data_IF_248425411107
#
_entry.id   IF_248425411107
#
_cell.length_a   1.000
_cell.length_b   1.000
_cell.length_c   1.000
_cell.angle_alpha   90.00
_cell.angle_beta   90.00
_cell.angle_gamma   90.00
#
_symmetry.space_group_name_H-M   'P 1'
#
loop_
_entity.id
_entity.type
_entity.pdbx_description
1 polymer ?
#
# COMPACT_ATOMS: atom_id res chain seq x y z
N UNK A 1 0.73 -6.18 -49.21
CA UNK A 1 1.45 -5.52 -48.53
C UNK A 1 0.94 -5.76 -47.19
N UNK A 2 2.24 -6.18 -46.16
CA UNK A 2 2.47 -6.52 -45.50
C UNK A 2 1.49 -6.47 -43.66
N UNK A 3 0.78 -7.23 -43.45
CA UNK A 3 -0.19 -7.78 -41.86
C UNK A 3 0.54 -6.99 -40.81
N UNK A 4 -0.05 -5.88 -40.29
CA UNK A 4 -0.13 -5.40 -38.47
C UNK A 4 -0.94 -6.23 -38.07
N UNK A 5 -1.26 -7.30 -38.00
CA UNK A 5 -1.78 -7.95 -36.35
C UNK A 5 -1.07 -7.14 -35.19
N UNK A 6 -2.09 -6.15 -34.52
CA UNK A 6 -1.97 -5.61 -33.73
C UNK A 6 -2.49 -6.66 -32.20
N UNK A 7 -1.46 -7.26 -31.98
CA UNK A 7 -1.49 -7.91 -31.10
C UNK A 7 -2.09 -7.54 -29.80
N UNK A 8 -2.46 -6.75 -29.15
CA UNK A 8 -3.03 -6.87 -28.34
C UNK A 8 -2.87 -7.87 -26.75
N UNK A 9 -1.46 -7.63 -26.67
CA UNK A 9 -1.35 -8.65 -25.78
C UNK A 9 -1.58 -7.84 -24.13
N UNK A 10 -3.43 -8.63 -24.38
CA UNK A 10 -3.52 -8.86 -22.51
C UNK A 10 -2.42 -9.50 -21.62
N UNK A 11 -1.73 -8.25 -21.04
CA UNK A 11 -1.48 -9.50 -19.90
C UNK A 11 -2.04 -9.30 -18.87
N UNK A 12 -3.17 -10.76 -19.20
CA UNK A 12 -3.83 -11.32 -18.13
C UNK A 12 -2.60 -12.26 -17.76
N UNK A 13 -2.07 -11.15 -16.45
CA UNK A 13 -1.38 -11.93 -15.52
C UNK A 13 -2.19 -12.70 -14.90
N UNK A 14 -2.09 -14.00 -15.35
CA UNK A 14 -2.59 -15.41 -14.09
C UNK A 14 -2.32 -14.73 -13.36
N UNK A 15 -2.28 -14.21 -12.58
CA UNK A 15 -2.25 -14.54 -11.03
C UNK A 15 -2.64 -16.29 -10.43
N UNK A 16 -1.32 -16.91 -10.73
CA UNK A 16 -1.54 -18.32 -9.99
C UNK A 16 -1.90 -18.20 -8.77
N UNK A 17 -2.59 -18.00 -8.24
CA UNK A 17 -2.90 -18.53 -6.57
C UNK A 17 -2.37 -19.28 -5.82
N UNK A 18 -1.42 -18.79 -5.85
CA UNK A 18 -0.52 -19.48 -4.84
C UNK A 18 -0.89 -18.36 -3.75
N UNK A 19 -2.01 -18.21 -2.82
CA UNK A 19 -2.59 -17.65 -1.89
C UNK A 19 -1.48 -18.10 -1.27
N UNK A 20 -0.06 -17.23 -0.65
CA UNK A 20 0.66 -17.71 0.31
C UNK A 20 -0.05 -17.19 1.75
N UNK A 21 -0.34 -17.88 2.33
CA UNK A 21 -1.31 -18.05 3.27
C UNK A 21 -0.34 -17.26 4.84
N UNK A 22 -0.26 -15.89 4.57
CA UNK A 22 0.37 -14.96 5.80
C UNK A 22 -0.02 -15.44 7.34
N UNK A 23 1.16 -15.84 8.07
CA UNK A 23 0.95 -16.46 9.63
C UNK A 23 1.30 -14.83 10.10
N UNK A 24 1.51 -14.39 11.94
CA UNK A 24 1.81 -13.72 12.32
C UNK A 24 3.41 -13.67 12.88
N UNK A 25 3.88 -15.04 12.57
CA UNK A 25 5.19 -15.01 12.63
C UNK A 25 5.45 -14.27 11.29
N UNK A 26 5.07 -14.05 10.28
CA UNK A 26 5.54 -13.64 9.28
C UNK A 26 5.53 -11.90 9.75
N UNK A 27 4.65 -11.36 10.12
CA UNK A 27 4.15 -10.32 10.05
C UNK A 27 4.80 -9.73 11.20
N UNK A 28 5.57 -10.59 12.45
CA UNK A 28 6.08 -9.70 13.84
C UNK A 28 7.29 -9.04 13.03
N UNK A 29 7.48 -7.56 14.22
CA UNK A 29 8.16 -6.52 14.04
C UNK A 29 7.90 -5.70 12.88
N UNK A 30 8.91 -4.42 13.11
CA UNK A 30 8.74 -2.96 12.39
C UNK A 30 8.71 -3.24 10.82
N UNK A 31 7.86 -2.35 10.57
CA UNK A 31 7.58 -2.12 8.75
C UNK A 31 7.81 -1.00 8.78
N UNK A 32 9.02 -0.42 8.08
CA UNK A 32 9.24 0.93 7.75
C UNK A 32 8.75 0.88 6.05
N UNK A 33 8.05 2.36 5.83
CA UNK A 33 7.14 2.18 4.84
C UNK A 33 8.68 2.75 3.65
N UNK A 34 8.66 1.85 2.17
CA UNK A 34 9.53 2.28 1.29
C UNK A 34 8.84 3.20 0.10
N UNK A 35 7.32 2.83 0.12
CA UNK A 35 6.62 3.54 -1.34
C UNK A 35 5.19 3.90 -0.64
N UNK A 36 4.74 4.68 -1.34
CA UNK A 36 3.45 5.00 -1.18
C UNK A 36 2.76 5.47 -2.38
N UNK A 37 1.40 5.02 -2.89
CA UNK A 37 0.86 5.00 -4.30
C UNK A 37 -0.49 5.97 -3.38
N UNK A 38 -0.88 7.14 -3.96
CA UNK A 38 -2.36 7.40 -3.85
C UNK A 38 -2.84 7.99 -5.27
N UNK A 39 -3.67 7.63 -5.30
CA UNK A 39 -4.78 8.10 -6.55
C UNK A 39 -3.80 7.82 -8.02
N UNK A 40 -2.87 7.11 -8.11
CA UNK A 40 -2.12 6.85 -9.22
C UNK A 40 -0.63 7.76 -9.24
N UNK A 41 -0.60 8.84 -8.20
CA UNK A 41 0.62 8.99 -7.93
C UNK A 41 1.36 7.98 -7.27
N UNK A 42 2.69 7.93 -7.14
CA UNK A 42 3.72 7.05 -6.21
C UNK A 42 4.68 8.38 -5.70
N UNK A 43 5.31 7.99 -4.64
CA UNK A 43 6.32 8.48 -4.06
C UNK A 43 7.06 6.83 -3.73
N UNK A 44 8.57 7.09 -4.15
CA UNK A 44 9.16 6.16 -3.94
C UNK A 44 10.27 6.64 -2.63
N UNK A 45 10.43 6.55 -1.07
CA UNK A 45 10.99 6.84 -0.43
C UNK A 45 12.64 6.18 -0.46
N UNK A 46 12.85 5.48 -0.65
CA UNK A 46 14.53 4.77 -1.03
C UNK A 46 15.26 5.58 -2.01
N UNK A 47 14.19 6.10 -2.76
CA UNK A 47 14.92 6.51 -4.17
C UNK A 47 14.67 8.80 -3.80
N UNK A 48 13.98 8.47 -3.29
CA UNK A 48 13.06 9.80 -3.05
C UNK A 48 12.69 10.30 -4.12
N UNK A 49 12.18 9.53 -5.14
CA UNK A 49 11.40 9.68 -6.65
C UNK A 49 10.13 10.02 -6.70
N UNK A 50 9.40 10.97 -7.48
CA UNK A 50 7.87 11.03 -7.35
C UNK A 50 7.66 10.86 -8.89
N UNK A 51 6.89 9.71 -8.87
CA UNK A 51 5.62 9.72 -10.21
C UNK A 51 4.44 9.77 -10.29
N UNK A 52 4.04 11.42 -10.84
CA UNK A 52 2.87 12.00 -11.30
C UNK A 52 2.18 11.33 -12.12
N UNK A 53 0.73 10.42 -12.08
CA UNK A 53 0.41 10.30 -13.04
C UNK A 53 -0.28 10.80 -13.81
N UNK A 54 -0.67 11.06 -14.97
CA UNK A 54 -1.21 11.28 -16.10
C UNK A 54 -2.86 12.40 -15.73
N UNK A 55 -3.53 11.20 -15.19
CA UNK A 55 -4.86 11.39 -14.64
C UNK A 55 -5.87 11.71 -13.55
N UNK A 56 -4.76 12.79 -13.19
CA UNK A 56 -5.26 13.79 -11.46
C UNK A 56 -6.62 14.36 -12.13
N UNK A 57 -8.04 14.05 -11.83
CA UNK A 57 -8.88 15.10 -11.58
C UNK A 57 -9.33 14.87 -9.83
N UNK A 58 -9.06 15.62 -9.51
CA UNK A 58 -9.71 15.80 -8.20
C UNK A 58 -10.40 17.10 -8.06
N UNK A 59 -12.10 16.70 -7.78
CA UNK A 59 -12.91 17.77 -7.43
C UNK A 59 -13.20 18.38 -8.94
N UNK A 60 -12.74 17.95 -10.04
CA UNK A 60 -12.98 18.71 -11.53
C UNK A 60 -12.10 19.63 -11.82
N UNK A 61 -11.33 19.52 -11.16
CA UNK A 61 -9.97 20.72 -11.51
C UNK A 61 -8.79 20.09 -11.66
N UNK A 62 -7.99 20.39 -12.72
CA UNK A 62 -6.73 19.88 -13.10
C UNK A 62 -5.89 20.61 -12.78
N UNK A 63 -5.15 20.03 -11.65
CA UNK A 63 -3.93 21.12 -11.24
C UNK A 63 -2.77 20.90 -12.00
N UNK A 64 -2.06 21.60 -12.61
CA UNK A 64 -0.53 21.19 -13.25
C UNK A 64 0.12 20.09 -12.62
N UNK A 65 0.69 19.63 -13.36
CA UNK A 65 1.86 18.42 -12.90
C UNK A 65 2.86 18.77 -12.21
N UNK A 66 2.91 20.10 -12.43
CA UNK A 66 4.32 20.71 -11.62
C UNK A 66 3.63 20.79 -10.17
N UNK A 67 2.82 21.48 -10.12
CA UNK A 67 1.75 22.01 -8.65
C UNK A 67 1.42 20.66 -7.83
N UNK A 68 0.96 19.64 -8.50
CA UNK A 68 1.29 18.33 -7.96
C UNK A 68 2.31 17.36 -7.22
N UNK A 69 3.25 17.50 -8.56
CA UNK A 69 4.58 17.38 -7.48
C UNK A 69 5.35 18.13 -6.50
N UNK A 70 5.11 19.39 -6.61
CA UNK A 70 5.19 20.18 -5.18
C UNK A 70 4.21 19.39 -3.55
N UNK A 71 3.18 19.89 -3.98
CA UNK A 71 2.27 18.97 -2.74
C UNK A 71 2.72 17.58 -2.09
N UNK A 72 3.19 16.71 -3.25
CA UNK A 72 3.67 15.20 -3.21
C UNK A 72 5.10 15.66 -2.03
N UNK A 73 5.65 16.13 -2.91
CA UNK A 73 7.33 16.85 -1.87
C UNK A 73 7.26 17.36 -0.75
N UNK A 74 6.60 18.19 -0.36
CA UNK A 74 6.13 18.92 0.84
C UNK A 74 5.38 18.00 1.44
N UNK A 75 4.41 17.08 0.90
CA UNK A 75 4.02 15.85 1.96
C UNK A 75 5.18 14.73 2.14
N UNK A 76 6.26 14.42 1.67
CA UNK A 76 7.25 12.98 1.67
C UNK A 76 7.75 13.36 3.22
N UNK A 77 8.12 14.30 4.00
CA UNK A 77 8.32 14.59 4.91
C UNK A 77 7.46 13.40 6.28
N UNK A 78 6.16 14.13 6.34
CA UNK A 78 5.12 13.11 6.78
C UNK A 78 4.88 12.27 6.80
N UNK A 79 5.21 11.13 5.47
CA UNK A 79 5.06 10.37 5.03
C UNK A 79 6.05 9.27 5.09
N UNK A 80 7.52 9.36 5.54
CA UNK A 80 8.59 9.08 5.78
C UNK A 80 8.75 8.24 7.36
N UNK A 81 7.76 8.93 8.42
CA UNK A 81 7.91 8.53 9.35
C UNK A 81 6.69 7.47 9.32
N UNK A 82 6.04 7.19 8.26
CA UNK A 82 4.89 6.06 8.48
C UNK A 82 5.78 4.43 8.43
N UNK A 83 4.91 3.70 9.71
CA UNK A 83 5.56 2.55 10.20
C UNK A 83 4.14 1.75 10.50
N UNK A 84 4.26 0.27 10.30
CA UNK A 84 3.67 -0.58 11.63
C UNK A 84 5.05 -1.54 11.97
N UNK A 85 4.48 -1.72 12.94
CA UNK A 85 4.60 -2.61 14.28
C UNK A 85 4.10 -3.58 14.95
N UNK A 86 4.02 -5.04 14.21
CA UNK A 86 3.06 -6.20 14.87
C UNK A 86 4.05 -6.91 15.80
N UNK A 87 3.09 -6.95 16.96
CA UNK A 87 3.74 -7.36 18.58
C UNK A 87 3.17 -8.61 18.13
N UNK A 88 3.84 -9.77 19.31
CA UNK A 88 2.95 -10.52 19.84
C UNK A 88 1.39 -10.44 20.10
N UNK A 89 0.96 -11.59 20.28
CA UNK A 89 -0.37 -11.77 20.87
C UNK A 89 -1.46 -10.72 20.08
N UNK A 90 -1.25 -10.87 18.51
CA UNK A 90 -1.67 -9.83 17.24
C UNK A 90 -2.18 -8.93 18.10
N UNK A 91 -1.06 -7.99 18.70
CA UNK A 91 -1.07 -6.42 18.58
C UNK A 91 -0.39 -6.07 17.64
N UNK A 92 -1.18 -4.36 17.32
CA UNK A 92 -0.11 -3.76 16.11
C UNK A 92 -0.38 -2.53 16.61
N UNK A 93 0.96 -1.51 16.38
CA UNK A 93 0.41 -0.17 16.35
C UNK A 93 1.33 -0.10 15.04
N UNK A 94 0.03 1.53 14.54
CA UNK A 94 0.12 1.89 13.08
C UNK A 94 0.85 3.65 13.20
N UNK A 95 1.69 3.77 12.66
CA UNK A 95 1.89 5.17 12.09
C UNK A 95 1.95 5.99 11.00
N UNK A 96 1.08 6.65 11.08
CA UNK A 96 0.60 7.07 9.71
C UNK A 96 1.10 9.15 9.59
N UNK A 97 2.40 9.40 9.11
CA UNK A 97 2.65 10.74 9.48
C UNK A 97 2.82 10.77 11.37
N UNK A 98 2.33 12.23 11.78
CA UNK A 98 2.40 12.27 12.91
C UNK A 98 1.34 11.55 13.80
N UNK A 99 0.49 10.67 13.75
CA UNK A 99 -0.88 10.49 14.08
C UNK A 99 -0.22 9.00 14.16
N UNK A 100 -0.52 8.27 15.75
CA UNK A 100 -0.61 6.88 15.89
C UNK A 100 -1.77 6.27 16.20
N UNK A 101 -2.03 5.01 15.83
CA UNK A 101 -2.82 3.83 15.78
C UNK A 101 -2.77 2.52 16.42
N UNK A 102 -2.72 1.95 17.24
CA UNK A 102 -3.04 0.79 17.86
C UNK A 102 -4.31 0.12 18.10
N UNK A 103 -4.09 -1.40 18.32
CA UNK A 103 -5.15 -2.22 18.67
C UNK A 103 -4.94 -3.99 18.11
N UNK A 104 -5.56 -4.85 18.72
CA UNK A 104 -5.69 -6.04 18.51
C UNK A 104 -6.10 -6.16 16.85
N UNK A 105 -5.23 -7.12 16.07
CA UNK A 105 -5.85 -7.42 15.23
C UNK A 105 -6.42 -9.07 14.79
N UNK A 106 -6.80 -9.61 13.90
CA UNK A 106 -6.91 -10.87 13.42
C UNK A 106 -6.39 -10.97 12.05
N UNK A 107 -6.11 -12.16 11.43
CA UNK A 107 -5.39 -12.41 9.89
C UNK A 107 -6.78 -13.35 9.58
N UNK A 108 -7.17 -12.46 8.95
CA UNK A 108 -8.32 -13.28 7.88
C UNK A 108 -8.22 -13.71 6.20
N UNK A 109 -8.77 -14.80 6.06
CA UNK A 109 -8.50 -15.46 4.17
C UNK A 109 -9.97 -15.62 3.81
N UNK A 110 -10.17 -14.12 2.92
CA UNK A 110 -11.28 -15.08 2.37
C UNK A 110 -11.11 -14.47 0.28
N UNK A 111 -11.86 -15.54 -0.06
CA UNK A 111 -11.37 -15.39 -1.06
C UNK A 111 -10.10 -15.49 -1.88
N UNK A 112 -9.16 -15.98 -1.40
CA UNK A 112 -7.84 -16.26 -1.69
C UNK A 112 -7.11 -14.83 -0.88
N UNK A 113 -7.71 -13.96 -0.60
CA UNK A 113 -6.98 -12.58 0.04
C UNK A 113 -6.52 -12.56 1.22
N UNK A 114 -5.50 -12.11 1.49
CA UNK A 114 -5.23 -12.09 3.14
C UNK A 114 -5.72 -10.61 3.58
N UNK A 115 -6.21 -10.29 4.93
CA UNK A 115 -6.91 -9.14 5.61
C UNK A 115 -6.26 -9.18 6.60
N UNK A 116 -6.04 -7.86 7.17
CA UNK A 116 -6.00 -7.41 8.44
C UNK A 116 -6.89 -7.02 8.85
N UNK A 117 -7.61 -7.27 10.32
CA UNK A 117 -9.14 -7.30 10.60
C UNK A 117 -9.00 -6.50 12.21
N UNK A 118 -9.81 -5.63 12.52
CA UNK A 118 -9.61 -4.67 14.13
C UNK A 118 -10.16 -5.98 14.12
N UNK A 119 -9.87 -6.27 15.79
CA UNK A 119 -10.43 -8.10 16.27
C UNK A 119 -12.44 -7.69 16.21
N UNK A 120 -12.50 -6.34 16.85
CA UNK A 120 -13.94 -6.04 16.79
C UNK A 120 -14.73 -5.49 15.57
N UNK A 121 -14.09 -5.29 14.83
CA UNK A 121 -15.12 -4.90 13.83
C UNK A 121 -14.53 -5.73 12.60
N UNK A 122 -15.90 -6.25 11.97
CA UNK A 122 -16.39 -7.09 10.67
C UNK A 122 -16.11 -6.47 9.15
N UNK A 123 -16.07 -4.72 9.37
CA UNK A 123 -16.71 -3.74 8.33
C UNK A 123 -14.88 -3.10 8.13
N UNK A 124 -13.78 -3.43 9.13
CA UNK A 124 -12.57 -2.41 8.88
C UNK A 124 -11.41 -3.44 8.62
N UNK A 125 -11.72 -4.06 7.05
CA UNK A 125 -10.60 -5.09 6.66
C UNK A 125 -9.96 -4.42 5.84
N UNK A 126 -8.25 -4.79 5.66
CA UNK A 126 -7.50 -4.13 5.14
C UNK A 126 -6.40 -5.19 4.29
N UNK A 127 -7.00 -5.48 2.58
CA UNK A 127 -6.31 -6.00 2.25
C UNK A 127 -4.42 -6.43 2.45
N UNK A 128 -3.61 -6.97 2.84
CA UNK A 128 -2.50 -7.24 3.43
C UNK A 128 -1.79 -8.34 1.95
N UNK A 129 -0.55 -8.31 1.63
CA UNK A 129 0.05 -9.36 0.61
C UNK A 129 1.40 -9.09 1.20
N UNK A 130 2.24 -10.35 1.58
CA UNK A 130 3.60 -10.45 1.48
C UNK A 130 4.46 -10.88 -0.16
N UNK A 131 5.31 -10.43 -0.60
CA UNK A 131 5.84 -10.73 -1.83
C UNK A 131 7.19 -10.38 -1.73
N UNK A 132 8.26 -10.90 -1.74
CA UNK A 132 9.46 -11.01 -2.04
C UNK A 132 9.94 -10.20 -1.00
N UNK A 133 9.73 -10.42 0.39
CA UNK A 133 9.49 -9.82 1.77
C UNK A 133 9.61 -8.49 1.94
N UNK A 134 8.75 -7.68 1.29
CA UNK A 134 7.94 -6.97 1.28
C UNK A 134 6.24 -7.22 1.55
N UNK A 135 5.87 -6.21 2.70
CA UNK A 135 4.29 -6.13 3.35
C UNK A 135 3.48 -5.14 2.37
N UNK A 136 2.83 -4.97 1.30
CA UNK A 136 1.88 -4.55 0.53
C UNK A 136 0.53 -4.31 1.26
N UNK A 137 0.02 -3.12 1.49
CA UNK A 137 -0.95 -2.74 2.41
C UNK A 137 -1.92 -1.94 1.86
N UNK A 138 -3.08 -1.75 1.62
CA UNK A 138 -3.94 -1.57 1.07
C UNK A 138 -5.17 -0.81 1.71
N UNK A 139 -5.32 0.68 2.05
CA UNK A 139 -6.11 1.35 2.88
C UNK A 139 -7.01 2.43 2.18
N UNK A 140 -8.19 1.94 1.93
CA UNK A 140 -9.35 2.97 1.73
C UNK A 140 -10.12 4.31 2.46
N UNK A 141 -9.81 4.98 2.27
CA UNK A 141 -10.30 6.06 3.65
C UNK A 141 -10.90 6.94 2.60
N UNK A 142 -12.03 7.32 2.46
CA UNK A 142 -13.53 8.35 1.85
C UNK A 142 -12.94 7.53 0.39
N UNK A 143 -12.82 8.34 -0.56
CA UNK A 143 -12.41 8.37 -1.94
C UNK A 143 -11.53 7.89 -2.44
N UNK A 144 -10.56 7.97 -1.66
CA UNK A 144 -9.15 7.68 -1.97
C UNK A 144 -8.31 6.35 -1.13
N UNK A 145 -7.42 5.55 -2.17
CA UNK A 145 -7.17 4.46 -1.78
C UNK A 145 -5.91 4.63 -1.86
N UNK A 146 -5.26 4.33 -0.73
CA UNK A 146 -3.49 4.21 -0.69
C UNK A 146 -3.06 2.63 -0.30
N UNK A 147 -1.82 2.59 -1.16
CA UNK A 147 -1.19 1.53 -1.58
C UNK A 147 0.32 1.55 -0.78
N UNK A 148 0.77 1.02 0.43
CA UNK A 148 1.83 1.54 1.19
C UNK A 148 2.52 0.06 0.89
N UNK A 149 3.06 0.33 0.79
CA UNK A 149 4.74 -1.22 0.60
C UNK A 149 5.75 -0.59 1.54
N UNK A 150 5.52 -1.73 2.50
CA UNK A 150 6.87 -1.82 3.59
C UNK A 150 7.86 -2.96 3.33
N UNK A 151 8.93 -2.49 3.87
CA UNK A 151 10.47 -3.58 4.21
C UNK A 151 10.64 -3.03 5.75
N UNK A 152 10.87 -4.58 5.94
CA UNK A 152 11.00 -4.86 7.48
C UNK A 152 12.67 -4.43 7.71
N UNK A 153 12.22 -3.58 9.38
CA UNK A 153 13.41 -3.23 9.82
C UNK A 153 14.46 -4.18 10.32
N UNK A 154 15.82 -3.30 9.60
CA UNK A 154 17.22 -4.59 10.11
C UNK A 154 16.86 -4.26 11.82
N UNK A 155 17.19 -5.14 12.29
CA UNK A 155 17.79 -4.71 13.69
C UNK A 155 19.42 -4.56 14.08
#
# INVERSE_FOLDING_TARGET
MENKLFTVLAFLFVFAANAQKITEKDLLGKWNIISLTISGDKMDFKTGTITVSEDWQKDGLQIAKSEREVLLKESLPYFRTTNVTFFENRFLSFRLGPEDYSGNYAIVEEGGITYIQAENSAVDRVPVMLKEGLLYWELAIEEDIFYFVFEKAVK
#
